data_IF_600325983258
#
_entry.id   IF_600325983258
#
_cell.length_a   1.000
_cell.length_b   1.000
_cell.length_c   1.000
_cell.angle_alpha   90.00
_cell.angle_beta   90.00
_cell.angle_gamma   90.00
#
_symmetry.space_group_name_H-M   'P 1'
#
loop_
_entity.id
_entity.type
_entity.pdbx_description
1 polymer ?
#
# COMPACT_ATOMS: atom_id res chain seq x y z
N UNK A 1 -21.41 25.56 -17.26
CA UNK A 1 -21.46 24.89 -15.88
C UNK A 1 -22.92 23.23 -16.08
N UNK A 2 -22.29 22.17 -15.63
CA UNK A 2 -22.72 20.56 -15.62
C UNK A 2 -23.49 21.14 -14.43
N UNK A 3 -24.98 20.45 -14.47
CA UNK A 3 -25.50 20.70 -12.72
C UNK A 3 -24.90 19.57 -12.10
N UNK A 4 -24.94 19.74 -10.56
CA UNK A 4 -24.48 18.69 -9.68
C UNK A 4 -24.52 17.28 -10.17
N UNK A 5 -24.32 16.48 -10.02
CA UNK A 5 -24.30 15.11 -10.09
C UNK A 5 -24.94 13.91 -9.19
N UNK A 6 -25.99 13.65 -9.46
CA UNK A 6 -26.96 12.90 -8.54
C UNK A 6 -26.77 11.73 -8.16
N UNK A 7 -25.60 10.71 -8.68
CA UNK A 7 -25.46 9.69 -8.94
C UNK A 7 -24.02 9.69 -8.03
N UNK A 8 -24.28 8.30 -7.00
CA UNK A 8 -23.20 8.11 -6.20
C UNK A 8 -22.70 6.57 -6.87
N UNK A 9 -21.43 6.93 -7.62
CA UNK A 9 -20.74 5.95 -8.52
C UNK A 9 -20.20 4.86 -7.31
N UNK A 10 -20.57 3.73 -8.03
CA UNK A 10 -19.88 2.04 -6.92
C UNK A 10 -18.07 2.41 -6.93
N UNK A 11 -17.61 2.98 -6.47
CA UNK A 11 -16.25 2.75 -6.52
C UNK A 11 -15.70 1.33 -5.74
N UNK A 12 -15.24 0.54 -6.76
CA UNK A 12 -15.00 -0.78 -6.39
C UNK A 12 -14.75 -1.88 -5.37
N UNK A 13 -16.13 -2.11 -5.15
CA UNK A 13 -16.57 -2.23 -4.27
C UNK A 13 -16.41 -3.77 -3.32
N UNK A 14 -15.67 -4.71 -4.05
CA UNK A 14 -15.55 -6.01 -3.82
C UNK A 14 -13.68 -6.47 -4.47
N UNK A 15 -12.85 -5.43 -5.23
CA UNK A 15 -12.03 -6.64 -5.23
C UNK A 15 -10.81 -5.56 -4.58
N UNK A 16 -10.70 -4.70 -4.41
CA UNK A 16 -9.50 -3.98 -3.85
C UNK A 16 -10.14 -3.23 -2.31
N UNK A 17 -10.13 -4.15 -1.31
CA UNK A 17 -10.19 -3.80 -0.05
C UNK A 17 -8.82 -3.78 0.50
N UNK A 18 -8.46 -2.33 1.22
CA UNK A 18 -7.16 -2.16 2.24
C UNK A 18 -6.80 -3.77 3.15
N UNK A 19 -5.73 -5.09 2.41
CA UNK A 19 -5.51 -5.99 3.15
C UNK A 19 -5.16 -4.91 4.63
N UNK A 20 -5.83 -5.77 5.33
CA UNK A 20 -5.51 -5.55 6.92
C UNK A 20 -3.70 -5.38 7.57
N UNK A 21 -2.92 -4.64 7.66
CA UNK A 21 -1.98 -4.35 8.06
C UNK A 21 -1.53 -5.61 9.09
N UNK A 22 -0.48 -6.67 8.87
CA UNK A 22 -0.42 -7.30 10.14
C UNK A 22 0.28 -6.40 11.04
N UNK A 23 -0.33 -6.38 12.08
CA UNK A 23 -0.42 -5.58 13.53
C UNK A 23 0.93 -6.45 14.36
N UNK A 24 1.95 -5.98 14.22
CA UNK A 24 3.03 -6.42 15.06
C UNK A 24 2.82 -5.88 16.26
N UNK A 25 2.40 -6.43 17.02
CA UNK A 25 2.41 -6.49 18.59
C UNK A 25 3.45 -5.33 19.42
N UNK A 26 3.27 -3.84 18.76
CA UNK A 26 4.17 -3.28 19.47
C UNK A 26 4.96 -3.25 21.13
N UNK A 27 3.88 -4.04 21.31
CA UNK A 27 3.72 -3.53 23.30
C UNK A 27 4.94 -5.16 23.49
N UNK A 28 4.97 -6.26 22.65
CA UNK A 28 5.40 -7.32 22.78
C UNK A 28 7.07 -7.01 22.26
N UNK A 29 7.05 -6.74 21.28
CA UNK A 29 8.62 -6.07 20.76
C UNK A 29 9.62 -5.23 21.65
N UNK A 30 8.57 -3.92 22.38
CA UNK A 30 9.03 -3.17 23.39
C UNK A 30 9.27 -3.86 24.39
N UNK A 31 8.56 -4.76 25.40
CA UNK A 31 8.89 -5.87 26.09
C UNK A 31 10.06 -6.22 26.07
N UNK A 32 9.95 -7.18 24.75
CA UNK A 32 11.20 -8.21 24.47
C UNK A 32 12.77 -7.12 24.64
N UNK A 33 12.75 -6.03 23.61
CA UNK A 33 13.98 -5.34 23.34
C UNK A 33 14.23 -4.67 24.87
N UNK A 34 13.30 -4.26 25.67
CA UNK A 34 13.25 -3.57 26.83
C UNK A 34 14.52 -4.63 28.21
N UNK A 35 13.55 -6.57 28.08
CA UNK A 35 14.26 -7.05 28.74
C UNK A 35 15.29 -7.72 28.37
N UNK A 36 16.10 -7.89 27.40
CA UNK A 36 17.31 -7.48 26.53
C UNK A 36 18.36 -6.39 26.99
N UNK A 37 17.85 -5.18 26.94
CA UNK A 37 18.09 -4.16 27.08
C UNK A 37 19.02 -4.43 28.76
N UNK A 38 17.84 -4.01 29.85
CA UNK A 38 17.80 -4.68 31.20
C UNK A 38 19.16 -5.66 31.60
N UNK A 39 19.14 -7.10 30.77
CA UNK A 39 19.89 -8.16 31.43
C UNK A 39 21.52 -7.30 30.86
N UNK A 40 21.59 -6.89 29.49
CA UNK A 40 22.91 -6.15 29.05
C UNK A 40 23.76 -5.54 30.15
N UNK A 41 22.49 -4.28 30.43
CA UNK A 41 23.24 -2.96 31.39
C UNK A 41 23.41 -3.59 32.35
N UNK A 42 22.40 -4.74 33.54
CA UNK A 42 22.89 -5.44 34.46
C UNK A 42 24.14 -6.06 34.22
N UNK A 43 24.28 -6.88 33.03
CA UNK A 43 25.59 -8.14 33.18
C UNK A 43 26.95 -6.95 32.78
N UNK A 44 27.01 -5.87 32.26
CA UNK A 44 28.40 -5.10 31.80
C UNK A 44 28.27 -4.33 33.45
N UNK A 45 27.60 -4.01 34.44
CA UNK A 45 27.80 -3.82 35.79
C UNK A 45 28.34 -4.60 36.65
N UNK A 46 27.96 -5.95 36.30
CA UNK A 46 28.49 -7.04 37.01
C UNK A 46 29.97 -7.55 36.43
N UNK A 47 30.31 -7.42 35.36
CA UNK A 47 31.45 -7.45 34.44
C UNK A 47 32.39 -6.48 35.38
N UNK A 48 32.12 -5.42 35.29
CA UNK A 48 33.19 -3.92 35.54
C UNK A 48 33.36 -4.41 37.21
N UNK A 49 32.66 -4.98 37.64
CA UNK A 49 32.56 -5.24 39.25
C UNK A 49 33.47 -6.41 39.46
N UNK A 50 33.31 -7.31 38.78
CA UNK A 50 34.15 -8.63 38.79
C UNK A 50 35.87 -8.00 38.35
N UNK A 51 35.82 -7.29 37.40
CA UNK A 51 37.29 -7.36 36.76
C UNK A 51 38.07 -6.31 38.09
N UNK A 52 37.14 -5.64 38.83
CA UNK A 52 38.43 -5.01 40.06
C UNK A 52 38.85 -6.30 40.98
N UNK A 53 38.59 -7.28 40.76
CA UNK A 53 39.19 -8.50 41.29
C UNK A 53 40.47 -9.15 40.86
N UNK A 54 41.13 -9.24 41.80
CA UNK A 54 42.29 -10.11 41.36
C UNK A 54 42.45 -11.83 41.12
N UNK A 55 41.44 -12.36 41.63
CA UNK A 55 41.26 -13.52 41.73
C UNK A 55 40.63 -14.40 40.23
N UNK A 56 41.78 -15.31 40.17
CA UNK A 56 41.45 -15.86 38.92
C UNK A 56 39.82 -16.31 38.78
N UNK A 57 38.94 -16.94 39.69
CA UNK A 57 37.71 -16.84 39.62
C UNK A 57 37.05 -16.29 38.96
N UNK A 58 37.30 -15.49 39.83
CA UNK A 58 36.24 -14.18 39.83
C UNK A 58 36.46 -13.18 38.38
N UNK A 59 37.71 -13.37 38.01
CA UNK A 59 37.81 -12.84 36.30
C UNK A 59 37.15 -13.98 35.56
N UNK A 60 37.22 -15.31 35.52
CA UNK A 60 36.39 -16.08 34.60
C UNK A 60 34.76 -15.76 34.82
N UNK A 61 34.05 -15.23 36.31
CA UNK A 61 32.86 -14.83 36.09
C UNK A 61 32.96 -13.36 35.07
N UNK A 62 33.90 -12.28 35.02
CA UNK A 62 33.71 -11.18 33.89
C UNK A 62 33.75 -11.54 32.83
N UNK A 63 34.44 -12.84 32.62
CA UNK A 63 34.76 -13.10 31.23
C UNK A 63 33.09 -13.66 30.53
N UNK A 64 32.37 -14.14 31.34
CA UNK A 64 30.98 -15.07 31.27
C UNK A 64 30.15 -13.61 30.98
N UNK A 65 29.86 -12.64 31.86
CA UNK A 65 29.16 -11.26 31.79
C UNK A 65 30.21 -10.67 30.45
N UNK A 66 30.98 -10.47 30.25
CA UNK A 66 31.43 -10.07 28.87
C UNK A 66 30.53 -10.48 27.73
N UNK A 67 30.84 -11.68 27.84
CA UNK A 67 30.09 -12.59 26.33
C UNK A 67 28.43 -12.58 26.33
N UNK A 68 28.07 -12.75 27.13
CA UNK A 68 26.64 -12.38 27.63
C UNK A 68 26.10 -10.68 26.92
N UNK A 69 27.10 -10.10 27.15
CA UNK A 69 27.00 -8.21 26.65
C UNK A 69 26.37 -8.45 25.84
N UNK A 70 27.96 -9.20 24.59
CA UNK A 70 28.34 -9.71 23.24
C UNK A 70 27.13 -10.04 22.71
N UNK A 71 26.99 -11.40 22.70
CA UNK A 71 25.64 -12.05 22.52
C UNK A 71 24.21 -11.04 22.45
N UNK A 72 23.51 -10.23 23.42
CA UNK A 72 22.35 -9.81 23.65
C UNK A 72 22.84 -8.89 22.83
N UNK A 73 24.06 -8.04 22.59
CA UNK A 73 24.19 -6.39 22.01
C UNK A 73 23.99 -7.12 20.03
N UNK A 74 24.28 -8.37 19.87
CA UNK A 74 24.58 -8.46 18.27
C UNK A 74 22.94 -9.26 18.64
N UNK A 75 21.79 -10.24 19.24
CA UNK A 75 20.23 -10.32 19.43
C UNK A 75 19.68 -9.12 18.70
N UNK A 76 20.36 -8.01 19.70
CA UNK A 76 18.94 -6.15 19.21
C UNK A 76 19.75 -6.25 17.56
N UNK A 77 20.60 -6.00 17.62
CA UNK A 77 20.94 -5.46 16.16
C UNK A 77 20.23 -6.54 15.14
N UNK A 78 20.31 -7.74 15.69
CA UNK A 78 19.70 -8.80 14.39
C UNK A 78 18.21 -8.67 14.95
N UNK A 79 17.56 -8.26 15.30
CA UNK A 79 15.95 -7.75 15.84
C UNK A 79 15.83 -6.96 14.74
N UNK A 80 16.80 -5.98 14.79
CA UNK A 80 16.45 -4.29 14.31
C UNK A 80 16.75 -4.58 12.73
N UNK A 81 17.98 -5.31 12.15
CA UNK A 81 17.61 -5.64 11.43
C UNK A 81 16.69 -6.08 10.31
N UNK A 82 15.90 -7.44 10.97
CA UNK A 82 14.55 -8.07 10.71
C UNK A 82 13.64 -7.30 10.56
N UNK A 83 13.51 -6.49 11.39
CA UNK A 83 12.35 -5.55 11.48
C UNK A 83 12.53 -4.69 10.68
N UNK A 84 13.08 -3.87 10.09
CA UNK A 84 13.67 -3.31 9.34
C UNK A 84 13.56 -4.11 7.51
N UNK A 85 14.28 -5.17 7.32
CA UNK A 85 13.84 -5.67 6.09
C UNK A 85 12.59 -5.99 5.94
N UNK A 86 11.71 -6.55 7.33
CA UNK A 86 10.41 -6.99 7.12
C UNK A 86 10.00 -5.99 6.76
N UNK A 87 10.04 -4.51 7.34
CA UNK A 87 8.89 -3.59 6.73
C UNK A 87 9.61 -3.38 5.27
N UNK A 88 10.58 -3.44 4.80
CA UNK A 88 10.77 -2.74 3.35
C UNK A 88 10.12 -3.94 2.56
N UNK A 89 10.30 -4.92 2.81
CA UNK A 89 9.58 -6.68 1.78
C UNK A 89 8.39 -6.33 1.81
N UNK A 90 7.71 -6.11 3.27
CA UNK A 90 6.04 -5.92 3.24
C UNK A 90 5.80 -4.27 2.24
N UNK A 91 6.40 -3.47 2.61
CA UNK A 91 5.68 -2.72 1.48
C UNK A 91 6.54 -2.50 0.39
N UNK A 92 7.38 -3.57 -0.48
CA UNK A 92 7.24 -3.67 -1.68
C UNK A 92 6.80 -4.62 -2.29
N UNK A 93 5.91 -5.42 -1.56
CA UNK A 93 4.82 -6.45 -1.71
C UNK A 93 3.44 -5.49 -2.01
N UNK A 94 3.29 -4.81 -0.92
CA UNK A 94 2.65 -3.49 -0.80
C UNK A 94 2.08 -2.63 -2.94
N UNK A 95 3.46 -2.50 -3.40
CA UNK A 95 3.35 -1.90 -4.32
C UNK A 95 3.68 -2.71 -5.40
N UNK A 96 3.26 -3.90 -5.77
CA UNK A 96 3.13 -4.99 -6.81
C UNK A 96 1.74 -5.42 -6.73
N UNK A 97 0.89 -5.44 -5.40
CA UNK A 97 -0.24 -6.24 -5.08
C UNK A 97 -1.14 -4.99 -5.89
N UNK A 98 -0.70 -4.02 -6.00
CA UNK A 98 -1.82 -2.96 -6.53
C UNK A 98 -2.98 -2.43 -5.92
N UNK A 99 -2.39 -1.59 -4.66
CA UNK A 99 -3.69 -0.73 -3.88
C UNK A 99 -4.39 0.00 -4.55
N UNK A 100 -5.85 -0.08 -3.71
CA UNK A 100 -6.76 1.58 -5.25
C UNK A 100 -6.10 2.63 -4.70
N UNK A 101 -6.10 3.26 -5.13
CA UNK A 101 -5.87 4.72 -4.91
C UNK A 101 -6.99 5.53 -4.43
N UNK A 102 -6.12 6.30 -3.18
CA UNK A 102 -6.91 7.19 -2.08
C UNK A 102 -8.78 7.32 -2.75
N UNK A 103 -9.46 7.87 -2.16
CA UNK A 103 -10.72 7.72 -2.08
C UNK A 103 -10.84 9.56 -2.86
N UNK A 104 -10.60 10.05 -2.10
CA UNK A 104 -9.83 12.24 -3.00
C UNK A 104 -9.36 11.84 -4.46
N UNK A 105 -8.55 10.92 -4.77
CA UNK A 105 -7.93 11.00 -5.99
C UNK A 105 -9.15 10.10 -6.78
N UNK A 106 -10.21 9.42 -6.61
CA UNK A 106 -10.87 8.82 -7.44
C UNK A 106 -12.47 9.65 -7.90
N UNK A 107 -12.12 10.82 -6.72
CA UNK A 107 -13.06 11.52 -6.86
C UNK A 107 -12.59 12.45 -7.68
N UNK A 108 -11.42 13.28 -7.74
CA UNK A 108 -10.95 14.23 -8.72
C UNK A 108 -11.34 13.45 -10.21
N UNK A 109 -10.53 12.36 -10.33
CA UNK A 109 -10.95 11.17 -11.75
C UNK A 109 -12.58 11.17 -12.27
N UNK A 110 -13.61 10.94 -11.06
CA UNK A 110 -14.36 10.83 -11.74
C UNK A 110 -15.03 12.75 -11.60
N UNK A 111 -14.54 13.30 -11.05
CA UNK A 111 -14.93 14.94 -11.41
C UNK A 111 -14.38 15.20 -12.86
N UNK A 112 -13.34 14.50 -13.39
CA UNK A 112 -12.76 14.76 -14.52
C UNK A 112 -13.51 14.06 -15.32
N UNK A 113 -13.54 12.91 -15.56
CA UNK A 113 -14.63 12.17 -16.15
C UNK A 113 -16.02 12.70 -16.45
N UNK A 114 -16.61 13.12 -15.86
CA UNK A 114 -18.35 13.37 -15.99
C UNK A 114 -17.77 14.59 -16.30
N UNK A 115 -16.96 15.56 -16.62
CA UNK A 115 -17.17 16.60 -17.08
C UNK A 115 -16.19 16.80 -18.17
N UNK A 116 -15.95 15.60 -18.92
CA UNK A 116 -15.11 15.52 -20.39
C UNK A 116 -16.21 15.77 -21.80
N UNK A 117 -16.82 15.04 -21.54
CA UNK A 117 -18.15 15.15 -22.51
C UNK A 117 -19.23 15.12 -22.15
N UNK A 118 -20.69 15.99 -22.96
CA UNK A 118 -21.90 16.15 -22.74
C UNK A 118 -22.76 14.58 -23.36
N UNK A 119 -22.30 13.80 -23.81
CA UNK A 119 -22.80 12.44 -23.90
C UNK A 119 -22.81 11.37 -23.13
N UNK A 120 -21.78 11.91 -22.40
CA UNK A 120 -21.55 10.20 -21.23
C UNK A 120 -22.81 10.79 -20.26
N UNK A 121 -23.94 9.44 -20.30
CA UNK A 121 -25.03 9.28 -20.13
C UNK A 121 -24.70 9.24 -18.34
N UNK A 122 -23.51 7.78 -18.33
CA UNK A 122 -22.93 7.51 -16.91
C UNK A 122 -21.36 7.06 -17.02
N UNK A 123 -21.31 7.42 -15.77
CA UNK A 123 -19.61 6.49 -15.20
C UNK A 123 -20.07 5.24 -14.58
N UNK A 124 -20.05 3.78 -15.23
CA UNK A 124 -20.18 2.77 -14.44
C UNK A 124 -19.05 2.20 -13.48
N UNK A 125 -17.82 2.62 -13.58
CA UNK A 125 -16.79 2.20 -12.39
C UNK A 125 -15.68 2.84 -12.90
N UNK A 126 -15.21 3.68 -11.64
CA UNK A 126 -13.84 3.97 -11.71
C UNK A 126 -12.70 3.56 -10.91
N UNK A 127 -11.59 2.77 -11.04
CA UNK A 127 -10.74 2.18 -10.63
C UNK A 127 -9.54 2.69 -10.51
N UNK A 128 -9.03 3.00 -9.58
CA UNK A 128 -7.07 3.33 -9.90
C UNK A 128 -6.07 2.58 -8.88
N UNK A 129 -5.18 1.86 -9.46
CA UNK A 129 -4.59 0.82 -8.23
C UNK A 129 -3.04 1.35 -9.00
N UNK A 130 -2.48 1.30 -7.57
CA UNK A 130 -1.21 1.54 -7.69
C UNK A 130 0.00 0.79 -8.94
N UNK A 131 0.92 1.33 -9.30
CA UNK A 131 1.84 0.44 -10.21
C UNK A 131 3.49 1.49 -10.14
N UNK A 132 3.93 0.89 -9.19
CA UNK A 132 4.97 1.40 -9.09
C UNK A 132 5.10 3.01 -8.07
N UNK A 133 5.17 4.07 -8.33
CA UNK A 133 5.10 5.35 -7.88
C UNK A 133 4.01 5.90 -8.68
N UNK A 134 3.43 5.11 -9.75
CA UNK A 134 1.62 5.89 -10.41
C UNK A 134 1.01 5.04 -10.26
N UNK A 135 -0.48 6.07 -10.89
CA UNK A 135 -1.73 4.63 -11.27
C UNK A 135 -1.90 4.51 -12.34
N UNK A 136 -2.37 2.98 -12.66
CA UNK A 136 -2.88 2.78 -13.59
C UNK A 136 -4.58 2.90 -13.24
N UNK A 137 -5.25 3.72 -14.21
CA UNK A 137 -6.32 4.05 -14.14
C UNK A 137 -7.55 3.43 -14.99
N UNK A 138 -8.61 2.61 -14.88
CA UNK A 138 -9.48 1.72 -15.69
C UNK A 138 -10.62 2.78 -14.99
N UNK A 139 -11.68 3.20 -16.52
CA UNK A 139 -12.46 4.13 -16.44
C UNK A 139 -13.86 3.72 -17.56
N UNK A 140 -15.04 2.79 -16.44
CA UNK A 140 -15.62 2.59 -17.83
C UNK A 140 -17.16 3.74 -17.95
N UNK A 141 -17.07 4.29 -19.14
CA UNK A 141 -18.48 5.14 -19.18
C UNK A 141 -19.49 4.77 -20.01
N UNK A 142 -20.79 5.11 -19.84
CA UNK A 142 -21.64 5.01 -20.99
C UNK A 142 -22.20 5.71 -21.67
N UNK A 143 -22.35 6.07 -23.05
CA UNK A 143 -22.19 6.68 -24.26
C UNK A 143 -23.74 6.63 -24.70
N UNK A 144 -24.61 7.00 -25.31
CA UNK A 144 -25.88 6.78 -26.48
C UNK A 144 -25.75 5.20 -27.27
N UNK A 145 -26.76 4.36 -27.25
CA UNK A 145 -26.35 3.44 -28.18
C UNK A 145 -26.59 3.50 -29.66
N UNK A 146 -26.86 4.75 -29.95
CA UNK A 146 -27.16 5.43 -31.17
C UNK A 146 -25.80 5.80 -31.51
N UNK A 147 -24.99 6.58 -30.84
CA UNK A 147 -23.95 6.94 -31.26
C UNK A 147 -23.11 6.11 -32.72
N UNK A 148 -22.34 7.00 -33.52
CA UNK A 148 -21.64 6.22 -34.29
C UNK A 148 -20.45 5.49 -33.69
N UNK A 149 -19.98 4.31 -33.96
CA UNK A 149 -18.52 4.18 -33.21
C UNK A 149 -17.65 4.80 -33.37
N UNK A 150 -17.29 5.46 -34.69
CA UNK A 150 -16.22 6.84 -34.99
C UNK A 150 -16.61 7.43 -33.62
N UNK A 151 -17.52 7.94 -33.59
CA UNK A 151 -17.77 9.09 -32.36
C UNK A 151 -17.19 8.69 -31.16
N UNK A 152 -17.96 7.83 -30.68
CA UNK A 152 -17.93 7.05 -29.40
C UNK A 152 -16.26 6.81 -29.15
N UNK A 153 -15.86 6.18 -30.09
CA UNK A 153 -14.65 6.00 -29.85
C UNK A 153 -13.20 7.76 -29.75
N UNK A 154 -13.78 8.69 -30.64
CA UNK A 154 -12.74 9.40 -30.11
C UNK A 154 -13.23 10.39 -29.13
N UNK A 155 -14.37 10.12 -28.44
CA UNK A 155 -14.77 10.52 -26.73
C UNK A 155 -13.99 9.72 -25.95
N UNK A 156 -14.31 8.77 -26.19
CA UNK A 156 -12.95 7.39 -25.25
C UNK A 156 -11.25 7.76 -25.33
N UNK A 157 -11.31 7.98 -26.76
CA UNK A 157 -9.51 8.24 -26.94
C UNK A 157 -8.92 9.39 -26.54
N UNK A 158 -9.83 10.90 -26.19
CA UNK A 158 -9.30 11.75 -25.96
C UNK A 158 -10.19 11.89 -24.40
N UNK A 159 -10.84 10.87 -23.73
CA UNK A 159 -10.93 11.00 -22.59
C UNK A 159 -9.09 10.42 -21.72
N UNK A 160 -8.81 8.94 -22.45
CA UNK A 160 -8.25 8.40 -21.74
C UNK A 160 -6.59 9.35 -22.03
N UNK A 161 -6.32 10.10 -23.40
CA UNK A 161 -5.56 11.08 -23.55
C UNK A 161 -5.73 12.59 -22.14
N UNK A 162 -6.60 12.54 -21.58
CA UNK A 162 -6.97 13.72 -20.94
C UNK A 162 -6.43 12.95 -19.17
N UNK A 163 -6.75 11.64 -19.10
CA UNK A 163 -6.36 11.02 -17.81
C UNK A 163 -5.01 10.40 -17.59
N UNK A 164 -4.61 10.45 -19.00
CA UNK A 164 -3.00 9.89 -18.87
C UNK A 164 -1.83 11.34 -18.53
N UNK A 165 -2.75 12.48 -19.17
CA UNK A 165 -2.08 13.82 -18.77
C UNK A 165 -1.92 14.48 -17.09
N UNK A 166 -2.21 13.60 -15.96
CA UNK A 166 -2.39 13.82 -14.98
C UNK A 166 -1.06 12.96 -14.56
N UNK A 167 -0.27 13.68 -13.99
CA UNK A 167 1.24 13.36 -13.31
C UNK A 167 1.49 12.21 -12.29
N UNK A 168 -0.17 11.65 -11.34
CA UNK A 168 0.15 10.73 -10.96
C UNK A 168 -0.83 9.58 -11.72
N UNK A 169 -0.78 9.79 -13.02
CA UNK A 169 -1.42 8.68 -13.79
C UNK A 169 -0.73 8.08 -14.95
N UNK A 170 0.14 6.87 -14.39
CA UNK A 170 0.83 6.10 -15.94
C UNK A 170 0.42 5.62 -16.79
N UNK A 171 -0.97 5.29 -17.06
CA UNK A 171 -1.76 4.65 -17.74
C UNK A 171 -3.61 4.46 -17.62
N UNK A 172 -3.80 4.94 -18.92
CA UNK A 172 -5.43 4.87 -18.38
C UNK A 172 -6.33 3.89 -19.13
N UNK A 173 -7.11 3.13 -19.10
CA UNK A 173 -7.91 2.48 -19.76
C UNK A 173 -9.46 2.47 -19.88
N UNK A 174 -9.63 3.38 -20.88
CA UNK A 174 -11.23 3.53 -20.98
C UNK A 174 -12.35 2.74 -21.73
N UNK A 175 -13.34 1.91 -20.85
CA UNK A 175 -14.43 1.18 -21.59
C UNK A 175 -15.30 2.25 -21.72
N UNK A 176 -16.16 1.81 -23.24
CA UNK A 176 -17.34 2.60 -23.57
C UNK A 176 -18.56 1.40 -23.79
N UNK A 177 -19.45 1.63 -22.76
CA UNK A 177 -20.35 1.09 -22.98
C UNK A 177 -21.47 1.66 -23.69
N UNK A 178 -22.78 0.48 -23.57
CA UNK A 178 -24.06 1.83 -24.33
C UNK A 178 -24.77 1.00 -23.30
N UNK A 179 -24.84 -0.15 -22.35
CA UNK A 179 -25.60 -0.06 -21.05
C UNK A 179 -25.17 0.01 -20.19
N UNK A 180 -25.84 0.21 -18.81
CA UNK A 180 -25.52 0.14 -17.65
C UNK A 180 -25.75 -1.02 -16.25
N UNK A 181 -26.85 -2.09 -16.94
CA UNK A 181 -27.39 -3.37 -16.27
C UNK A 181 -26.70 -4.53 -16.26
N UNK A 182 -25.02 -4.43 -16.77
CA UNK A 182 -24.23 -5.75 -16.80
C UNK A 182 -24.29 -6.59 -15.96
N UNK A 183 -24.57 -7.71 -16.17
CA UNK A 183 -24.15 -9.04 -15.61
C UNK A 183 -22.77 -8.90 -15.70
N UNK A 184 -21.79 -9.30 -15.27
CA UNK A 184 -20.36 -9.79 -15.37
C UNK A 184 -19.68 -10.28 -16.49
N UNK A 185 -19.02 -9.27 -17.46
CA UNK A 185 -18.84 -10.38 -19.02
C UNK A 185 -17.86 -11.45 -18.41
N UNK A 186 -16.70 -10.80 -17.58
CA UNK A 186 -15.90 -11.90 -17.32
C UNK A 186 -15.96 -12.60 -16.33
N UNK A 187 -16.10 -13.79 -17.15
CA UNK A 187 -16.10 -15.32 -15.80
C UNK A 187 -15.06 -15.34 -15.61
N UNK A 188 -15.29 -15.40 -13.87
CA UNK A 188 -13.34 -16.14 -13.59
C UNK A 188 -13.55 -17.03 -14.32
N UNK A 189 -12.10 -17.17 -14.69
CA UNK A 189 -11.53 -18.43 -15.38
C UNK A 189 -11.18 -19.41 -13.58
N UNK A 190 -11.98 -20.54 -13.75
CA UNK A 190 -11.62 -21.48 -12.86
C UNK A 190 -10.32 -22.09 -13.18
#
# INVERSE_FOLDING_TARGET
MNKPNQYSYPIGKNRMQPVEHPTFDHAKELWMVGSMCSSAVVKFFLMLYCRSFKNEIVRAYAQDHFFDVITNSIGLIAVYTICSWAKTVVQNVWLLIGRTAPPDFLAKLTYLIWNHHQQIKHIDTVRAYTFGSHYFAEVDIVLPAEMPLSQAHDIGETLQEKVEQLPEVERAFVHIDFEFTHRPEHKPKL
#
